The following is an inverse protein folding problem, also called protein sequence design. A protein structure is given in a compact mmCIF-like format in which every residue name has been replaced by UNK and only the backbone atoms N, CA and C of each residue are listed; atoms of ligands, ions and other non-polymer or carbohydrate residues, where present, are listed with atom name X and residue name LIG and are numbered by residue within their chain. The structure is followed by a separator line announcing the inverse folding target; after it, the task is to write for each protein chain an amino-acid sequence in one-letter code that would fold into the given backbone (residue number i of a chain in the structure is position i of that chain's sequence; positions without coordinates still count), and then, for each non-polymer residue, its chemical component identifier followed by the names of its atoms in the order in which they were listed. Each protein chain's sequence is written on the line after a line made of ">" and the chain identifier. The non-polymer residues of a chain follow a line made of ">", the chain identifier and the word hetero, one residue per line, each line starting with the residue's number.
data_IF_274904619618
#
_entry.id   IF_274904619618
#
_cell.length_a   1.000
_cell.length_b   1.000
_cell.length_c   1.000
_cell.angle_alpha   90.00
_cell.angle_beta   90.00
_cell.angle_gamma   90.00
#
_symmetry.space_group_name_H-M   'P 1'
#
loop_
_entity.id
_entity.type
_entity.pdbx_description
1 polymer ?
2 polymer ?
3 water ?
#
# COMPACT_ATOMS: atom_id res chain seq x y z
N UNK A 1 4.94 1.82 -19.07
CA UNK A 1 5.69 1.82 -17.81
C UNK A 1 5.10 0.76 -16.85
N UNK A 2 3.98 0.16 -17.27
CA UNK A 2 3.31 -0.84 -16.45
C UNK A 2 4.18 -2.07 -16.25
N UNK A 3 5.11 -2.31 -17.16
CA UNK A 3 6.07 -3.38 -16.99
C UNK A 3 6.99 -3.18 -15.82
N UNK A 4 6.97 -2.00 -15.21
CA UNK A 4 7.75 -1.78 -14.00
C UNK A 4 7.07 -2.26 -12.73
N UNK A 5 5.77 -2.54 -12.74
CA UNK A 5 5.03 -2.85 -11.55
C UNK A 5 4.62 -4.32 -11.57
N UNK A 6 4.44 -4.87 -10.36
CA UNK A 6 4.14 -6.29 -10.16
C UNK A 6 2.67 -6.59 -10.43
N UNK A 7 2.29 -6.51 -11.71
CA UNK A 7 0.89 -6.75 -12.07
C UNK A 7 0.43 -8.12 -11.58
N UNK A 8 -0.67 -8.10 -10.83
CA UNK A 8 -1.22 -9.30 -10.23
C UNK A 8 -0.85 -9.51 -8.79
N UNK A 9 0.03 -8.69 -8.24
CA UNK A 9 0.40 -8.89 -6.84
C UNK A 9 -0.75 -8.57 -5.89
N UNK A 10 -1.54 -7.54 -6.18
CA UNK A 10 -2.66 -7.21 -5.30
C UNK A 10 -3.65 -8.37 -5.27
N UNK A 11 -3.99 -8.93 -6.45
CA UNK A 11 -4.87 -10.10 -6.47
C UNK A 11 -4.27 -11.28 -5.71
N UNK A 12 -2.96 -11.49 -5.83
CA UNK A 12 -2.31 -12.57 -5.12
C UNK A 12 -2.40 -12.39 -3.61
N UNK A 13 -2.21 -11.16 -3.13
CA UNK A 13 -2.31 -10.92 -1.69
C UNK A 13 -3.73 -11.12 -1.22
N UNK A 14 -4.70 -10.62 -1.98
CA UNK A 14 -6.09 -10.75 -1.56
C UNK A 14 -6.63 -12.16 -1.68
N UNK A 15 -6.03 -13.01 -2.52
CA UNK A 15 -6.52 -14.37 -2.68
C UNK A 15 -5.67 -15.35 -1.87
N UNK A 16 -4.41 -15.47 -2.21
CA UNK A 16 -3.53 -16.43 -1.56
C UNK A 16 -3.12 -15.94 -0.17
N UNK A 17 -2.93 -14.63 -0.01
CA UNK A 17 -2.55 -14.05 1.25
C UNK A 17 -1.17 -14.42 1.70
N UNK A 18 -0.34 -14.89 0.79
CA UNK A 18 1.01 -15.30 1.13
C UNK A 18 1.91 -14.08 1.17
N UNK A 19 2.92 -14.13 2.03
CA UNK A 19 3.74 -12.97 2.31
C UNK A 19 5.17 -13.15 1.84
N UNK A 20 5.46 -14.22 1.06
CA UNK A 20 6.83 -14.42 0.60
C UNK A 20 7.22 -13.51 -0.56
N UNK A 21 6.25 -12.93 -1.25
CA UNK A 21 6.53 -12.14 -2.44
C UNK A 21 7.12 -10.77 -2.06
N UNK A 22 7.77 -10.14 -3.03
CA UNK A 22 8.43 -8.84 -2.83
C UNK A 22 7.95 -7.89 -3.91
N UNK A 23 6.67 -7.59 -3.95
CA UNK A 23 6.13 -6.88 -5.12
C UNK A 23 6.60 -5.46 -5.23
N UNK A 24 6.65 -4.99 -6.47
CA UNK A 24 6.98 -3.61 -6.83
C UNK A 24 5.67 -2.89 -7.14
N UNK A 25 5.40 -1.85 -6.37
CA UNK A 25 4.11 -1.16 -6.38
C UNK A 25 4.32 0.33 -6.51
N UNK A 26 3.32 1.03 -7.04
CA UNK A 26 3.34 2.48 -7.05
C UNK A 26 2.42 3.02 -5.96
N UNK A 27 2.90 4.02 -5.21
CA UNK A 27 2.05 4.71 -4.26
C UNK A 27 1.16 5.66 -5.04
N UNK A 28 -0.15 5.55 -4.86
CA UNK A 28 -1.08 6.52 -5.48
C UNK A 28 -1.37 7.65 -4.50
N UNK A 29 -1.62 7.33 -3.23
CA UNK A 29 -1.98 8.32 -2.21
C UNK A 29 -1.52 7.83 -0.84
N UNK A 30 -1.27 8.79 0.07
CA UNK A 30 -0.81 8.57 1.46
C UNK A 30 -1.58 9.51 2.38
N UNK A 31 -2.26 8.97 3.38
CA UNK A 31 -3.09 9.77 4.28
C UNK A 31 -2.79 9.39 5.72
N UNK A 32 -2.46 10.33 6.60
CA UNK A 32 -2.33 10.00 8.01
C UNK A 32 -3.69 9.77 8.64
N UNK A 33 -3.78 8.73 9.46
CA UNK A 33 -5.03 8.51 10.25
C UNK A 33 -4.62 8.52 11.73
N UNK A 34 -5.38 9.23 12.57
CA UNK A 34 -5.01 9.34 14.02
C UNK A 34 -6.29 9.34 14.87
N UNK A 39 -0.39 10.27 17.49
CA UNK A 39 0.70 9.83 16.61
C UNK A 39 0.08 9.24 15.33
N UNK A 40 0.61 9.54 14.13
CA UNK A 40 -0.04 9.11 12.90
C UNK A 40 0.28 7.72 12.36
N UNK A 41 -0.74 7.04 11.83
CA UNK A 41 -0.50 5.76 11.13
C UNK A 41 -0.89 6.03 9.68
N UNK A 42 0.03 5.85 8.75
CA UNK A 42 -0.24 6.22 7.36
C UNK A 42 -0.95 5.11 6.61
N UNK A 43 -2.07 5.46 5.99
CA UNK A 43 -2.81 4.58 5.10
C UNK A 43 -2.41 4.88 3.65
N UNK A 44 -2.16 3.83 2.88
CA UNK A 44 -1.71 3.99 1.49
C UNK A 44 -2.68 3.37 0.49
N UNK A 45 -2.96 4.13 -0.56
CA UNK A 45 -3.59 3.62 -1.79
C UNK A 45 -2.47 3.23 -2.75
N UNK A 46 -2.33 1.94 -3.04
CA UNK A 46 -1.22 1.38 -3.80
C UNK A 46 -1.77 0.80 -5.09
N UNK A 47 -0.90 0.78 -6.12
CA UNK A 47 -1.20 0.20 -7.42
C UNK A 47 -0.14 -0.81 -7.80
N UNK A 48 -0.58 -1.91 -8.41
CA UNK A 48 0.37 -2.84 -9.02
C UNK A 48 0.33 -2.76 -10.54
N UNK A 49 -0.25 -1.67 -11.07
CA UNK A 49 -0.40 -1.42 -12.48
C UNK A 49 -1.73 -1.91 -13.03
N UNK A 50 -2.25 -3.00 -12.48
CA UNK A 50 -3.54 -3.59 -12.84
C UNK A 50 -4.66 -3.15 -11.91
N UNK A 51 -4.43 -3.25 -10.61
CA UNK A 51 -5.40 -2.90 -9.60
C UNK A 51 -4.84 -1.91 -8.61
N UNK A 52 -5.77 -1.22 -7.94
CA UNK A 52 -5.43 -0.52 -6.71
C UNK A 52 -6.08 -1.19 -5.51
N UNK A 53 -5.52 -0.90 -4.34
CA UNK A 53 -6.05 -1.34 -3.06
C UNK A 53 -5.70 -0.29 -2.01
N UNK A 54 -6.64 0.06 -1.11
CA UNK A 54 -6.38 1.12 -0.14
C UNK A 54 -6.26 0.63 1.29
N UNK A 55 -6.15 -0.67 1.51
CA UNK A 55 -6.03 -1.18 2.88
C UNK A 55 -4.59 -1.46 3.27
N UNK A 56 -3.64 -0.77 2.63
CA UNK A 56 -2.25 -0.81 3.03
C UNK A 56 -2.04 0.15 4.18
N UNK A 57 -1.31 -0.29 5.20
CA UNK A 57 -0.94 0.53 6.34
C UNK A 57 0.56 0.44 6.50
N UNK A 58 1.20 1.57 6.79
CA UNK A 58 2.63 1.62 7.06
C UNK A 58 2.92 1.31 8.52
N UNK A 59 3.83 0.37 8.76
CA UNK A 59 4.36 0.23 10.10
C UNK A 59 4.98 1.54 10.59
N UNK A 60 4.78 1.85 11.88
CA UNK A 60 5.33 3.08 12.48
C UNK A 60 6.82 3.23 12.25
N UNK A 61 7.55 2.11 12.23
CA UNK A 61 9.00 2.17 12.07
C UNK A 61 9.40 2.76 10.72
N UNK A 62 8.50 2.77 9.75
CA UNK A 62 8.77 3.34 8.43
C UNK A 62 8.34 4.80 8.30
N UNK A 63 7.76 5.40 9.34
CA UNK A 63 7.29 6.77 9.23
C UNK A 63 8.34 7.73 8.75
N UNK A 64 9.64 7.58 9.10
CA UNK A 64 10.64 8.51 8.53
C UNK A 64 10.64 8.56 7.01
N UNK A 65 10.30 7.48 6.32
CA UNK A 65 10.26 7.53 4.87
C UNK A 65 9.20 8.50 4.38
N UNK A 66 8.10 8.62 5.12
CA UNK A 66 7.07 9.60 4.74
C UNK A 66 7.51 10.99 5.17
N UNK A 67 8.03 11.10 6.39
CA UNK A 67 8.38 12.40 6.93
C UNK A 67 9.46 13.09 6.12
N UNK A 68 10.42 12.34 5.59
CA UNK A 68 11.46 12.89 4.72
C UNK A 68 11.09 12.89 3.26
N UNK A 69 9.83 12.51 2.94
CA UNK A 69 9.27 12.58 1.59
C UNK A 69 10.00 11.67 0.60
N UNK A 70 10.59 10.59 1.10
CA UNK A 70 11.17 9.59 0.16
C UNK A 70 9.99 8.76 -0.35
N UNK A 71 9.06 8.40 0.54
CA UNK A 71 7.85 7.68 0.19
C UNK A 71 6.76 8.72 0.02
N UNK A 72 6.31 8.92 -1.21
CA UNK A 72 5.29 9.92 -1.48
C UNK A 72 4.54 9.53 -2.75
N UNK A 73 3.42 10.23 -2.98
CA UNK A 73 2.51 9.90 -4.08
C UNK A 73 3.23 9.88 -5.41
N UNK A 74 3.09 8.77 -6.14
CA UNK A 74 3.62 8.43 -7.47
C UNK A 74 4.99 7.76 -7.41
N UNK A 75 5.62 7.66 -6.23
CA UNK A 75 6.87 6.90 -6.16
C UNK A 75 6.61 5.41 -6.38
N UNK A 76 7.67 4.72 -6.81
CA UNK A 76 7.64 3.26 -6.99
C UNK A 76 8.51 2.63 -5.91
N UNK A 77 7.99 1.62 -5.26
CA UNK A 77 8.68 0.99 -4.14
C UNK A 77 8.57 -0.52 -4.25
N UNK A 78 9.44 -1.21 -3.52
CA UNK A 78 9.47 -2.66 -3.49
C UNK A 78 9.25 -3.08 -2.04
N UNK A 79 8.25 -3.92 -1.81
CA UNK A 79 7.95 -4.38 -0.46
C UNK A 79 8.89 -5.52 -0.11
N UNK A 80 9.54 -5.40 1.04
CA UNK A 80 10.45 -6.44 1.50
C UNK A 80 9.94 -7.28 2.65
N UNK A 81 8.96 -6.80 3.40
CA UNK A 81 8.31 -7.59 4.44
C UNK A 81 6.94 -6.98 4.69
N UNK A 82 5.92 -7.83 4.74
CA UNK A 82 4.59 -7.36 5.07
C UNK A 82 3.83 -8.45 5.78
N UNK A 83 2.78 -8.03 6.45
CA UNK A 83 1.89 -8.90 7.21
C UNK A 83 0.47 -8.70 6.71
N UNK A 84 -0.26 -9.78 6.55
CA UNK A 84 -1.66 -9.76 6.18
C UNK A 84 -2.50 -10.00 7.44
N UNK A 85 -3.52 -9.15 7.64
CA UNK A 85 -4.45 -9.29 8.76
C UNK A 85 -5.85 -9.35 8.15
N UNK A 86 -6.45 -10.55 8.18
CA UNK A 86 -7.78 -10.74 7.63
C UNK A 86 -8.82 -10.48 8.71
N UNK A 87 -9.71 -9.56 8.41
CA UNK A 87 -10.71 -9.16 9.38
C UNK A 87 -11.90 -10.12 9.38
N UNK A 88 -12.73 -10.02 10.42
CA UNK A 88 -13.87 -10.93 10.54
C UNK A 88 -14.82 -10.84 9.37
N UNK A 89 -14.89 -9.68 8.70
CA UNK A 89 -15.81 -9.55 7.57
C UNK A 89 -15.19 -9.98 6.26
N UNK A 90 -13.93 -10.42 6.27
CA UNK A 90 -13.30 -10.95 5.07
C UNK A 90 -12.35 -9.99 4.37
N UNK A 91 -12.41 -8.70 4.69
CA UNK A 91 -11.44 -7.76 4.13
C UNK A 91 -10.04 -8.01 4.69
N UNK A 92 -9.02 -7.66 3.93
CA UNK A 92 -7.66 -7.86 4.36
C UNK A 92 -6.94 -6.54 4.47
N UNK A 93 -6.26 -6.37 5.60
CA UNK A 93 -5.35 -5.27 5.84
C UNK A 93 -3.93 -5.75 5.56
N UNK A 94 -3.14 -4.94 4.87
CA UNK A 94 -1.77 -5.29 4.50
C UNK A 94 -0.86 -4.30 5.22
N UNK A 95 -0.13 -4.75 6.23
CA UNK A 95 0.78 -3.91 7.00
C UNK A 95 2.19 -4.05 6.42
N UNK A 96 2.72 -2.93 5.91
CA UNK A 96 4.04 -2.89 5.29
C UNK A 96 5.08 -2.68 6.38
N UNK A 97 5.93 -3.69 6.56
CA UNK A 97 6.95 -3.69 7.60
C UNK A 97 8.28 -3.17 7.11
N UNK A 98 8.68 -3.54 5.89
CA UNK A 98 9.95 -3.14 5.31
C UNK A 98 9.74 -2.86 3.84
N UNK A 99 10.30 -1.78 3.33
CA UNK A 99 10.21 -1.51 1.91
C UNK A 99 11.35 -0.59 1.52
N UNK A 100 11.57 -0.52 0.21
CA UNK A 100 12.61 0.31 -0.36
C UNK A 100 12.00 1.13 -1.47
N UNK A 101 12.26 2.44 -1.49
CA UNK A 101 11.81 3.26 -2.60
C UNK A 101 12.79 3.08 -3.74
N UNK A 102 12.28 2.59 -4.88
CA UNK A 102 13.12 2.36 -6.05
C UNK A 102 13.22 3.57 -6.96
N UNK A 103 12.15 4.34 -7.10
CA UNK A 103 12.14 5.49 -7.98
C UNK A 103 11.27 6.57 -7.34
N UNK A 104 11.80 7.78 -7.27
CA UNK A 104 11.15 8.85 -6.55
C UNK A 104 9.89 9.32 -7.28
N UNK A 105 8.99 9.95 -6.52
CA UNK A 105 7.79 10.53 -7.11
C UNK A 105 8.15 11.53 -8.21
N UNK A 106 9.19 12.32 -7.97
CA UNK A 106 9.59 13.33 -8.92
C UNK A 106 10.07 12.69 -10.21
N UNK A 107 10.79 11.57 -10.09
CA UNK A 107 11.31 10.90 -11.27
C UNK A 107 10.23 10.13 -12.04
N UNK A 108 9.22 9.62 -11.35
CA UNK A 108 8.13 8.93 -12.05
C UNK A 108 7.16 9.93 -12.64
N UNK A 109 6.72 10.89 -11.84
CA UNK A 109 6.01 12.06 -12.33
C UNK A 109 4.52 11.92 -12.50
N UNK A 110 3.99 10.71 -12.52
CA UNK A 110 2.61 10.49 -12.92
C UNK A 110 2.19 9.08 -12.52
N UNK A 111 0.88 8.88 -12.40
CA UNK A 111 0.34 7.54 -12.14
C UNK A 111 0.62 6.67 -13.36
N UNK A 112 1.13 5.47 -13.12
CA UNK A 112 1.47 4.53 -14.19
C UNK A 112 0.23 3.73 -14.58
N UNK A 113 -0.01 3.61 -15.88
CA UNK A 113 -1.11 2.76 -16.31
C UNK A 113 -2.49 3.29 -15.97
N UNK A 114 -3.45 2.38 -16.04
CA UNK A 114 -4.85 2.72 -15.74
C UNK A 114 -5.41 1.67 -14.79
N UNK A 115 -4.87 1.58 -13.57
CA UNK A 115 -5.34 0.55 -12.63
C UNK A 115 -6.76 0.83 -12.14
N UNK A 116 -7.47 -0.27 -11.85
CA UNK A 116 -8.85 -0.18 -11.40
C UNK A 116 -8.95 -0.83 -10.02
N UNK A 117 -9.89 -0.44 -9.18
CA UNK A 117 -9.94 -0.99 -7.82
C UNK A 117 -10.10 -2.51 -7.85
N UNK A 118 -9.31 -3.22 -7.05
CA UNK A 118 -9.47 -4.65 -6.90
C UNK A 118 -10.89 -4.99 -6.45
N UNK A 119 -11.47 -6.02 -7.06
CA UNK A 119 -12.91 -6.33 -6.83
C UNK A 119 -13.80 -5.16 -6.46
N UNK B 1 -14.81 -2.00 -1.12
CA UNK B 1 -15.09 -2.31 0.27
C UNK B 1 -14.16 -1.56 1.26
N UNK B 2 -13.27 -0.69 0.80
CA UNK B 2 -12.51 0.19 1.68
C UNK B 2 -12.72 1.64 1.29
N UNK B 3 -13.08 2.47 2.27
CA UNK B 3 -13.43 3.86 1.98
C UNK B 3 -12.68 4.84 2.86
N UNK B 4 -12.71 6.10 2.43
CA UNK B 4 -12.12 7.23 3.15
C UNK B 4 -13.17 7.77 4.12
N UNK B 5 -13.24 7.17 5.31
CA UNK B 5 -14.21 7.57 6.32
C UNK B 5 -13.70 7.10 7.67
N UNK B 6 -14.26 7.66 8.75
CA UNK B 6 -13.74 7.38 10.11
C UNK B 6 -13.81 5.89 10.47
N UNK B 7 -14.93 5.22 10.21
CA UNK B 7 -15.09 3.80 10.62
C UNK B 7 -13.98 2.95 9.99
N UNK B 8 -13.76 3.12 8.69
CA UNK B 8 -12.72 2.32 7.97
C UNK B 8 -11.35 2.78 8.46
N UNK B 9 -11.12 4.10 8.54
CA UNK B 9 -9.86 4.55 9.11
C UNK B 9 -9.60 3.94 10.48
N UNK B 10 -10.62 3.87 11.34
CA UNK B 10 -10.34 3.37 12.70
C UNK B 10 -10.09 1.87 12.69
N UNK B 11 -10.80 1.15 11.84
CA UNK B 11 -10.58 -0.29 11.70
C UNK B 11 -9.17 -0.57 11.21
N UNK B 12 -8.68 0.25 10.26
CA UNK B 12 -7.33 0.07 9.74
C UNK B 12 -6.30 0.41 10.80
N UNK B 13 -6.53 1.49 11.56
CA UNK B 13 -5.58 1.88 12.60
C UNK B 13 -5.44 0.77 13.64
N UNK B 14 -6.58 0.23 14.09
CA UNK B 14 -6.62 -0.81 15.11
C UNK B 14 -5.99 -2.11 14.62
N UNK B 15 -6.16 -2.41 13.33
CA UNK B 15 -5.61 -3.62 12.75
C UNK B 15 -4.10 -3.66 12.83
N UNK B 16 -3.45 -2.52 13.03
CA UNK B 16 -2.00 -2.52 13.14
C UNK B 16 -1.52 -2.87 14.53
N UNK B 17 -2.44 -3.00 15.49
CA UNK B 17 -2.05 -3.49 16.79
C UNK B 17 -1.83 -5.00 16.70
#
# INVERSE_FOLDING_TARGET
>A
MVGQLSEGAIAAIMQKGDTNIKPILQVINIRPITTGNSPPRYRLLMSDGLNTLSSFMLATQLNPLVEEEQLSSNCVCQIHRFIVNTLKDGRRVVILMELEVLKSAEAVGVKIGNPVPYNE
>B
TWEADDVDDDLLYQACDDIERLTQ
#
